data_IF_382683626974
#
_entry.id   IF_382683626974
#
_cell.length_a   1.000
_cell.length_b   1.000
_cell.length_c   1.000
_cell.angle_alpha   90.00
_cell.angle_beta   90.00
_cell.angle_gamma   90.00
#
_symmetry.space_group_name_H-M   'P 1'
#
loop_
_entity.id
_entity.type
_entity.pdbx_description
1 polymer ?
#
# COMPACT_ATOMS: atom_id res chain seq x y z
N UNK A 1 -37.94 14.76 -19.80
CA UNK A 1 -36.92 13.47 -20.46
C UNK A 1 -35.87 13.33 -19.26
N UNK A 2 -36.17 12.42 -19.21
CA UNK A 2 -35.35 11.02 -18.17
C UNK A 2 -34.12 10.81 -18.42
N UNK A 3 -32.85 11.60 -18.08
CA UNK A 3 -31.82 11.18 -18.36
C UNK A 3 -30.90 10.48 -17.69
N UNK A 4 -31.46 8.93 -17.79
CA UNK A 4 -30.89 7.35 -17.53
C UNK A 4 -29.24 7.80 -17.73
N UNK A 5 -28.51 8.41 -16.50
CA UNK A 5 -27.01 7.83 -16.57
C UNK A 5 -26.57 6.56 -16.76
N UNK A 6 -25.38 6.53 -17.55
CA UNK A 6 -25.18 5.40 -18.05
C UNK A 6 -24.82 4.00 -17.02
N UNK A 7 -25.08 2.96 -17.19
CA UNK A 7 -24.72 1.60 -16.67
C UNK A 7 -24.98 1.36 -14.98
N UNK A 8 -26.41 1.44 -15.01
CA UNK A 8 -26.74 0.70 -13.61
C UNK A 8 -27.74 -0.33 -13.84
N UNK A 9 -27.20 -1.48 -14.46
CA UNK A 9 -28.43 -2.16 -15.11
C UNK A 9 -27.73 -3.87 -15.73
N UNK A 10 -26.24 -4.13 -15.20
CA UNK A 10 -25.77 -5.27 -15.62
C UNK A 10 -25.02 -5.64 -14.56
N UNK A 11 -24.88 -7.07 -14.54
CA UNK A 11 -23.97 -7.85 -12.89
C UNK A 11 -22.49 -7.29 -13.01
N UNK A 12 -22.69 -6.37 -12.07
CA UNK A 12 -21.14 -5.44 -12.11
C UNK A 12 -20.23 -6.84 -11.79
N UNK A 13 -19.34 -6.41 -13.16
CA UNK A 13 -18.08 -7.41 -12.98
C UNK A 13 -17.19 -6.70 -12.26
N UNK A 14 -16.67 -7.93 -11.23
CA UNK A 14 -16.02 -7.18 -10.10
C UNK A 14 -14.49 -6.34 -10.61
N UNK A 15 -14.99 -4.58 -10.38
CA UNK A 15 -14.27 -3.75 -10.44
C UNK A 15 -12.41 -4.13 -9.87
N UNK A 16 -12.03 -3.74 -11.05
CA UNK A 16 -9.94 -4.02 -10.71
C UNK A 16 -9.95 -2.89 -9.49
N UNK A 17 -8.97 -3.01 -8.67
CA UNK A 17 -8.58 -2.20 -7.59
C UNK A 17 -8.05 -1.48 -7.84
N UNK A 18 -7.83 -0.45 -7.22
CA UNK A 18 -6.75 0.63 -8.08
C UNK A 18 -5.37 0.03 -7.80
N UNK A 19 -5.12 -0.74 -6.89
CA UNK A 19 -3.79 -1.24 -6.64
C UNK A 19 -3.38 -1.87 -8.09
N UNK A 20 -4.33 -2.80 -8.23
CA UNK A 20 -3.91 -3.77 -9.53
C UNK A 20 -4.18 -2.54 -10.72
N UNK A 21 -4.84 -1.50 -10.97
CA UNK A 21 -5.07 -0.81 -12.04
C UNK A 21 -3.38 0.43 -11.77
N UNK A 22 -2.62 0.46 -10.95
CA UNK A 22 -1.29 1.26 -10.74
C UNK A 22 -0.37 0.12 -10.84
N UNK A 23 -0.60 -1.39 -10.66
CA UNK A 23 0.77 -2.09 -10.85
C UNK A 23 1.36 -2.31 -9.32
N UNK A 24 0.46 -1.91 -8.33
CA UNK A 24 0.91 -1.69 -6.92
C UNK A 24 0.36 -3.02 -6.23
N UNK A 25 1.67 -3.44 -5.16
CA UNK A 25 1.26 -4.37 -4.44
C UNK A 25 0.54 -4.07 -2.97
N UNK A 26 1.12 -2.66 -3.06
CA UNK A 26 0.57 -2.12 -1.65
C UNK A 26 -0.95 -1.48 -2.01
N UNK A 27 -1.60 -1.51 -1.05
CA UNK A 27 -3.04 -1.85 -0.97
C UNK A 27 -3.96 0.21 -0.73
N UNK A 28 -3.80 0.55 -2.15
CA UNK A 28 -4.31 2.31 -2.56
C UNK A 28 -5.57 2.54 -1.81
N UNK A 29 -6.47 1.39 -1.87
CA UNK A 29 -7.57 1.70 -0.96
C UNK A 29 -7.29 1.58 0.58
N UNK A 30 -7.27 1.20 0.97
CA UNK A 30 -6.65 1.08 2.53
C UNK A 30 -5.60 2.59 2.72
N UNK A 31 -4.77 2.70 2.04
CA UNK A 31 -3.92 4.15 2.31
C UNK A 31 -4.68 5.10 1.98
N UNK A 32 -5.87 5.38 1.12
CA UNK A 32 -6.53 6.43 0.77
C UNK A 32 -7.49 6.72 1.86
N UNK A 33 -8.19 5.30 2.34
CA UNK A 33 -8.99 5.75 3.82
C UNK A 33 -8.40 6.49 4.81
N UNK A 34 -6.81 5.84 5.13
CA UNK A 34 -6.05 6.50 6.59
C UNK A 34 -5.95 7.56 6.24
N UNK A 35 -5.42 8.10 5.08
CA UNK A 35 -5.22 9.71 4.74
C UNK A 35 -6.51 9.99 5.39
N UNK A 36 -7.78 9.97 4.95
CA UNK A 36 -8.87 10.34 5.63
C UNK A 36 -9.10 10.34 6.75
N UNK A 37 -9.26 9.57 7.34
CA UNK A 37 -9.17 9.24 9.06
C UNK A 37 -8.04 9.99 9.59
N UNK A 38 -7.10 10.48 8.91
CA UNK A 38 -6.09 10.49 9.64
C UNK A 38 -6.35 12.43 9.82
N UNK A 39 -7.04 12.86 9.41
CA UNK A 39 -7.66 14.38 9.29
C UNK A 39 -5.92 15.19 8.82
N UNK A 40 -5.14 14.71 7.53
CA UNK A 40 -4.08 15.38 6.96
C UNK A 40 -4.87 16.36 6.30
N UNK A 41 -5.84 16.31 5.46
CA UNK A 41 -6.16 17.41 4.86
C UNK A 41 -7.93 17.25 4.91
N UNK A 42 -8.50 18.73 4.18
CA UNK A 42 -9.94 18.22 3.92
C UNK A 42 -10.12 17.86 2.98
N UNK A 43 -9.48 17.48 1.89
CA UNK A 43 -9.76 16.82 1.04
C UNK A 43 -8.25 16.22 0.23
N UNK A 44 -8.48 15.06 0.26
CA UNK A 44 -7.69 14.04 -0.59
C UNK A 44 -7.44 13.54 -1.85
N UNK A 45 -6.87 14.18 -2.61
CA UNK A 45 -6.81 13.91 -4.62
C UNK A 45 -6.60 12.48 -4.74
N UNK A 46 -7.05 12.04 -5.62
CA UNK A 46 -6.94 10.76 -6.17
C UNK A 46 -5.91 10.02 -6.51
N UNK A 47 -5.19 11.07 -6.47
CA UNK A 47 -3.96 10.80 -6.92
C UNK A 47 -2.87 10.45 -5.67
N UNK A 48 -3.04 11.17 -4.65
CA UNK A 48 -2.03 11.21 -3.22
C UNK A 48 -1.98 9.63 -2.96
N UNK A 49 -3.25 8.76 -2.78
CA UNK A 49 -2.80 7.47 -2.07
C UNK A 49 -2.01 6.69 -3.25
N UNK A 50 -2.01 7.26 -4.46
CA UNK A 50 -1.28 6.01 -5.62
C UNK A 50 0.04 6.65 -5.30
N UNK A 51 0.33 7.54 -5.15
CA UNK A 51 2.01 7.92 -5.13
C UNK A 51 2.22 7.47 -3.74
N UNK A 52 1.48 7.78 -2.60
CA UNK A 52 2.33 7.09 -1.65
C UNK A 52 2.27 5.91 -0.93
N UNK A 53 1.51 5.17 -1.74
CA UNK A 53 1.60 3.82 -2.14
C UNK A 53 2.49 3.00 -2.60
N UNK A 54 3.09 3.70 -3.86
CA UNK A 54 4.50 3.56 -4.46
C UNK A 54 5.68 3.66 -3.81
N UNK A 55 5.71 4.80 -2.83
CA UNK A 55 6.91 5.30 -2.38
C UNK A 55 7.08 4.07 -0.76
N UNK A 56 6.47 3.87 -0.26
CA UNK A 56 6.13 3.09 0.50
C UNK A 56 6.48 1.37 -0.02
N UNK A 57 5.97 1.28 -1.06
CA UNK A 57 5.91 -0.06 -1.27
C UNK A 57 7.67 -0.14 -1.81
N UNK A 58 8.05 1.07 -2.71
CA UNK A 58 10.09 1.24 -3.23
C UNK A 58 10.36 0.91 -1.67
N UNK A 59 10.18 1.69 -0.91
CA UNK A 59 11.03 1.91 0.56
C UNK A 59 11.01 0.61 1.17
N UNK A 60 9.87 -0.09 0.89
CA UNK A 60 10.11 -1.42 2.17
C UNK A 60 10.46 -2.94 1.50
N UNK A 61 10.21 -2.67 -0.40
CA UNK A 61 11.34 -3.55 -1.40
C UNK A 61 13.01 -3.08 -1.01
N UNK A 62 13.23 -2.21 -0.96
CA UNK A 62 14.61 -1.80 -0.81
C UNK A 62 14.71 -2.34 0.60
N UNK A 63 14.38 -1.95 1.75
CA UNK A 63 14.66 -2.63 3.16
C UNK A 63 14.71 -3.92 2.65
N UNK A 64 13.65 -4.83 2.16
CA UNK A 64 13.59 -6.16 2.63
C UNK A 64 14.67 -6.68 1.38
N UNK A 65 15.27 -6.02 0.58
CA UNK A 65 16.34 -6.52 -0.70
C UNK A 65 17.69 -6.26 0.44
N UNK A 66 17.93 -5.34 0.60
CA UNK A 66 19.60 -4.89 1.77
C UNK A 66 19.59 -6.58 2.55
N UNK A 67 19.01 -7.41 2.47
CA UNK A 67 19.85 -8.90 3.11
C UNK A 67 20.19 -9.59 1.94
N UNK A 68 19.70 -9.19 1.14
CA UNK A 68 20.47 -9.92 -0.74
C UNK A 68 21.85 -9.71 0.15
N UNK A 69 22.18 -8.68 0.00
CA UNK A 69 23.94 -8.02 -0.31
C UNK A 69 24.35 -8.78 0.48
N UNK A 70 23.64 -9.17 1.95
CA UNK A 70 25.09 -9.98 3.31
C UNK A 70 25.36 -11.77 2.48
N UNK A 71 26.34 -12.04 2.73
CA UNK A 71 26.42 -13.36 2.84
C UNK A 71 25.69 -14.20 3.51
N UNK A 72 25.50 -15.06 2.71
CA UNK A 72 23.86 -15.80 3.84
C UNK A 72 24.13 -16.58 4.76
N UNK A 73 25.67 -16.51 5.32
CA UNK A 73 26.37 -16.60 6.58
C UNK A 73 25.89 -16.30 7.89
N UNK A 74 25.32 -14.17 7.47
CA UNK A 74 25.04 -13.31 8.48
C UNK A 74 23.11 -13.36 8.33
N UNK A 75 22.48 -14.15 7.81
CA UNK A 75 21.03 -13.96 7.40
C UNK A 75 20.45 -13.80 8.60
N UNK A 76 20.02 -13.53 9.65
CA UNK A 76 19.04 -13.79 10.51
C UNK A 76 17.90 -13.60 10.58
N UNK A 77 16.72 -14.63 10.28
CA UNK A 77 15.40 -14.01 10.15
C UNK A 77 14.83 -12.81 10.70
N UNK A 78 14.48 -12.13 9.77
CA UNK A 78 13.77 -10.47 9.98
C UNK A 78 12.97 -10.39 10.79
N UNK A 79 12.03 -11.72 10.76
CA UNK A 79 10.96 -11.89 11.70
C UNK A 79 11.30 -12.41 13.22
N UNK A 80 12.73 -11.93 13.44
CA UNK A 80 13.17 -12.11 14.71
C UNK A 80 13.46 -10.73 15.47
N UNK A 81 12.13 -10.26 17.07
CA UNK A 81 12.53 -8.88 17.32
C UNK A 81 14.09 -9.25 18.09
N UNK A 82 15.30 -8.72 18.22
CA UNK A 82 16.24 -8.79 19.21
C UNK A 82 16.23 -9.00 20.24
N UNK A 83 16.12 -10.04 21.14
CA UNK A 83 15.99 -9.66 22.58
C UNK A 83 16.85 -8.92 23.54
N UNK A 84 17.45 -8.31 23.31
CA UNK A 84 18.75 -7.34 23.42
C UNK A 84 18.07 -5.85 24.15
N UNK A 85 17.20 -6.01 24.81
CA UNK A 85 16.71 -4.31 25.16
C UNK A 85 15.38 -4.97 26.75
N UNK A 86 16.07 -5.32 27.78
CA UNK A 86 15.56 -5.62 29.00
C UNK A 86 16.47 -6.75 30.05
N UNK A 87 17.97 -6.15 30.17
CA UNK A 87 18.25 -6.46 31.66
C UNK A 87 19.02 -4.96 31.89
N UNK A 88 17.81 -4.58 33.26
CA UNK A 88 17.90 -3.92 34.19
C UNK A 88 18.41 -4.52 34.94
#
# INVERSE_FOLDING_TARGET
MSGRGKTGGKARAKAKTRSSRAGLQFPVGRVHRLLRKGNYAERVGAGAPVYLAAVLEYLTAEILSWPEMLPATTRRPVSSPSPAAGRA
#
